data_IF_306581568183
#
_entry.id   IF_306581568183
#
_cell.length_a   1.000
_cell.length_b   1.000
_cell.length_c   1.000
_cell.angle_alpha   90.00
_cell.angle_beta   90.00
_cell.angle_gamma   90.00
#
_symmetry.space_group_name_H-M   'P 1'
#
loop_
_entity.id
_entity.type
_entity.pdbx_description
1 polymer ?
#
# COMPACT_ATOMS: atom_id res chain seq x y z
N UNK A 1 33.16 19.19 -30.38
CA UNK A 1 31.71 19.56 -30.98
C UNK A 1 30.89 19.85 -30.37
N UNK A 2 30.57 21.37 -29.56
CA UNK A 2 29.59 21.41 -29.10
C UNK A 2 29.45 21.10 -27.35
N UNK A 3 30.02 21.95 -26.55
CA UNK A 3 30.03 22.49 -24.96
C UNK A 3 28.10 22.52 -24.87
N UNK A 4 27.54 22.36 -23.99
CA UNK A 4 26.43 22.42 -23.50
C UNK A 4 26.59 23.98 -22.53
N UNK A 5 26.13 25.18 -22.81
CA UNK A 5 26.52 26.47 -21.94
C UNK A 5 25.22 25.91 -21.04
N UNK A 6 25.96 26.38 -20.11
CA UNK A 6 25.08 26.04 -18.96
C UNK A 6 23.59 27.35 -18.45
N UNK A 7 22.27 27.62 -18.78
CA UNK A 7 21.77 28.23 -18.46
C UNK A 7 21.90 28.70 -16.48
N UNK A 8 22.71 29.70 -16.46
CA UNK A 8 22.07 30.59 -14.93
C UNK A 8 21.64 31.63 -15.45
N UNK A 9 20.20 31.82 -14.65
CA UNK A 9 19.67 32.93 -14.90
C UNK A 9 20.03 33.76 -13.37
N UNK A 10 20.32 35.10 -13.66
CA UNK A 10 21.28 36.09 -12.70
C UNK A 10 20.21 37.17 -12.15
N UNK A 11 19.58 37.20 -10.99
CA UNK A 11 18.96 37.91 -10.24
C UNK A 11 19.82 38.09 -8.79
N UNK A 12 19.97 39.12 -8.12
CA UNK A 12 20.88 39.67 -7.14
C UNK A 12 21.92 38.84 -6.33
N UNK A 13 22.75 38.45 -7.42
CA UNK A 13 24.34 37.40 -7.21
C UNK A 13 24.18 36.77 -5.65
N UNK A 14 22.78 36.17 -5.32
CA UNK A 14 22.82 34.97 -4.99
C UNK A 14 22.54 33.56 -6.00
N UNK A 15 24.01 33.05 -6.05
CA UNK A 15 23.78 31.42 -6.83
C UNK A 15 23.24 30.50 -6.19
N UNK A 16 21.35 30.74 -6.51
CA UNK A 16 20.36 29.71 -6.41
C UNK A 16 20.77 28.61 -6.62
N UNK A 17 21.23 26.94 -6.58
CA UNK A 17 22.00 26.01 -6.86
C UNK A 17 20.43 25.32 -6.48
N UNK A 18 19.58 24.93 -7.86
CA UNK A 18 18.66 24.28 -8.10
C UNK A 18 18.71 22.70 -7.12
N UNK A 19 18.11 22.10 -6.40
CA UNK A 19 18.30 20.96 -5.52
C UNK A 19 18.42 19.70 -6.19
N UNK A 20 19.78 19.44 -6.69
CA UNK A 20 19.87 18.07 -7.40
C UNK A 20 18.87 16.52 -6.98
N UNK A 21 18.15 17.21 -5.86
CA UNK A 21 17.29 15.85 -5.37
C UNK A 21 16.04 15.44 -6.03
N UNK A 22 15.76 13.91 -6.28
CA UNK A 22 14.40 14.08 -6.73
C UNK A 22 13.22 14.17 -5.95
N UNK A 23 12.22 15.04 -6.28
CA UNK A 23 10.93 15.13 -5.57
C UNK A 23 10.58 14.10 -4.98
N UNK A 24 10.49 13.96 -3.48
CA UNK A 24 9.62 13.10 -2.37
C UNK A 24 8.06 12.70 -3.45
N UNK A 25 8.11 11.83 -3.90
CA UNK A 25 6.58 11.03 -3.76
C UNK A 25 5.66 11.60 -3.33
N UNK A 26 4.10 10.98 -3.50
CA UNK A 26 3.40 10.85 -2.88
C UNK A 26 3.05 10.50 -1.24
N UNK A 27 3.64 9.30 -1.26
CA UNK A 27 3.41 8.80 0.21
C UNK A 27 4.63 8.83 1.37
N UNK A 28 6.09 9.07 0.53
CA UNK A 28 7.06 10.22 0.98
C UNK A 28 6.74 11.98 1.78
N UNK A 29 6.14 12.55 1.10
CA UNK A 29 5.17 13.77 1.40
C UNK A 29 4.15 13.73 2.34
N UNK A 30 3.46 12.55 2.41
CA UNK A 30 2.15 13.09 2.77
C UNK A 30 1.69 11.62 3.97
N UNK A 31 2.50 10.23 3.55
CA UNK A 31 1.96 9.35 4.83
C UNK A 31 3.26 9.16 5.77
N UNK A 32 2.82 8.58 6.51
CA UNK A 32 3.77 7.81 7.81
C UNK A 32 4.00 6.27 7.27
N UNK A 33 5.46 5.42 6.55
CA UNK A 33 5.08 4.12 6.02
C UNK A 33 5.99 3.23 7.30
N UNK A 34 5.22 1.97 7.06
CA UNK A 34 5.38 0.75 7.56
C UNK A 34 5.53 -0.40 6.84
N UNK A 35 6.66 -1.75 7.13
CA UNK A 35 6.02 -2.65 6.69
C UNK A 35 5.58 -3.86 7.36
N UNK A 36 4.36 -4.18 7.39
CA UNK A 36 3.98 -5.58 7.93
C UNK A 36 4.77 -6.87 7.21
N UNK A 37 5.95 -7.59 8.40
CA UNK A 37 6.33 -8.77 7.89
C UNK A 37 5.22 -9.80 8.40
N UNK A 38 5.23 -11.00 7.28
CA UNK A 38 4.13 -12.22 7.57
C UNK A 38 5.07 -13.04 8.05
N UNK A 39 5.47 -13.23 9.38
CA UNK A 39 5.86 -14.40 10.12
C UNK A 39 5.31 -15.39 9.93
N UNK A 40 5.68 -16.68 9.15
CA UNK A 40 4.87 -18.10 9.20
C UNK A 40 4.93 -18.51 10.01
N UNK A 41 3.71 -19.25 10.69
CA UNK A 41 3.93 -19.82 11.96
C UNK A 41 3.96 -21.09 11.69
N UNK A 42 3.64 -21.61 10.54
CA UNK A 42 4.17 -23.17 9.99
C UNK A 42 4.97 -23.51 8.99
N UNK A 43 5.38 -24.41 8.67
CA UNK A 43 6.38 -24.77 7.56
C UNK A 43 5.39 -25.51 6.73
N UNK A 44 4.06 -25.95 6.78
CA UNK A 44 3.20 -26.34 6.11
C UNK A 44 2.21 -25.41 5.64
N UNK A 45 2.16 -24.08 5.43
CA UNK A 45 1.31 -22.87 4.60
C UNK A 45 0.97 -23.23 3.13
N UNK A 46 0.53 -23.97 3.17
CA UNK A 46 0.43 -24.11 1.20
C UNK A 46 0.41 -22.90 0.34
N UNK A 47 0.00 -21.71 1.28
CA UNK A 47 0.31 -20.29 0.48
C UNK A 47 1.17 -19.92 1.08
N UNK A 48 2.22 -18.72 0.20
CA UNK A 48 3.35 -17.29 0.40
C UNK A 48 2.04 -16.40 1.14
N UNK A 49 2.45 -16.22 2.00
CA UNK A 49 1.99 -15.12 2.69
C UNK A 49 3.18 -13.94 2.97
N UNK A 50 3.32 -13.15 2.45
CA UNK A 50 4.08 -11.78 2.26
C UNK A 50 4.23 -10.72 2.63
N UNK A 51 5.61 -9.79 2.76
CA UNK A 51 5.13 -8.61 3.34
C UNK A 51 4.36 -7.30 2.68
N UNK A 52 3.67 -6.63 2.98
CA UNK A 52 3.10 -5.12 2.93
C UNK A 52 3.28 -4.30 3.53
N UNK A 53 3.37 -3.44 2.82
CA UNK A 53 3.38 -2.05 2.75
C UNK A 53 2.05 -1.06 3.58
N UNK A 54 2.39 -0.46 4.44
CA UNK A 54 0.82 0.28 5.49
C UNK A 54 1.57 1.56 5.13
N UNK A 55 0.99 2.44 4.67
CA UNK A 55 0.55 3.82 4.95
C UNK A 55 -0.09 4.77 5.56
N UNK A 56 0.22 5.24 6.48
CA UNK A 56 -0.68 5.68 7.25
C UNK A 56 -0.71 7.35 6.92
N UNK A 57 -1.76 7.97 6.05
CA UNK A 57 -2.12 9.58 6.28
C UNK A 57 -2.35 9.98 7.63
N UNK A 58 -2.11 11.38 7.53
CA UNK A 58 -2.77 12.53 9.11
C UNK A 58 -4.01 12.50 9.19
N UNK A 59 -4.84 12.06 8.47
CA UNK A 59 -5.99 11.83 8.85
C UNK A 59 -6.60 10.55 9.78
N UNK A 60 -5.20 9.62 9.43
CA UNK A 60 -5.02 8.32 10.30
C UNK A 60 -5.57 7.12 9.63
N UNK A 61 -6.24 7.38 7.72
CA UNK A 61 -6.33 6.21 7.38
C UNK A 61 -5.41 5.13 7.14
N UNK A 62 -5.20 4.41 6.53
CA UNK A 62 -4.64 3.37 6.44
C UNK A 62 -4.75 3.00 4.97
N UNK A 63 -3.36 3.29 4.19
CA UNK A 63 -3.81 2.50 2.72
C UNK A 63 -2.41 1.38 2.80
N UNK A 64 -3.07 0.01 2.00
CA UNK A 64 -2.24 -0.71 1.89
C UNK A 64 -1.82 -0.72 0.82
N UNK A 65 -0.27 -1.37 0.54
CA UNK A 65 0.33 -2.07 -0.94
C UNK A 65 1.38 -3.13 -0.96
N UNK A 66 1.02 -3.62 -1.74
CA UNK A 66 2.71 -4.50 -1.98
C UNK A 66 3.60 -3.99 -1.40
N UNK A 67 4.67 -4.88 -0.13
CA UNK A 67 5.87 -4.40 0.02
C UNK A 67 6.85 -4.41 -1.06
N UNK A 68 7.84 -3.54 -1.36
CA UNK A 68 9.39 -4.08 -2.34
C UNK A 68 9.92 -5.22 -2.01
N UNK A 69 9.97 -5.82 -0.67
CA UNK A 69 10.40 -6.69 -0.58
C UNK A 69 9.44 -8.12 -0.71
N UNK A 70 8.50 -8.07 -1.31
CA UNK A 70 7.67 -9.26 -1.67
C UNK A 70 8.22 -9.80 -2.75
N UNK A 71 8.39 -11.45 -2.99
CA UNK A 71 8.76 -11.67 -4.17
C UNK A 71 7.85 -11.82 -4.95
N UNK A 72 6.87 -11.88 -5.94
CA UNK A 72 6.12 -11.06 -6.61
C UNK A 72 6.60 -9.68 -7.08
N UNK A 73 6.82 -8.73 -6.27
CA UNK A 73 7.95 -7.54 -7.03
C UNK A 73 9.16 -8.15 -7.09
N UNK A 74 9.82 -7.99 -6.78
CA UNK A 74 11.21 -8.78 -6.69
C UNK A 74 11.69 -9.84 -7.49
N UNK A 75 11.04 -11.01 -7.94
CA UNK A 75 10.86 -11.78 -9.34
C UNK A 75 10.53 -11.21 -10.51
N UNK A 76 9.72 -10.06 -10.43
CA UNK A 76 8.92 -9.54 -11.43
C UNK A 76 7.35 -10.78 -11.73
N UNK A 77 6.91 -11.50 -11.28
CA UNK A 77 6.34 -12.54 -11.24
C UNK A 77 5.02 -11.84 -12.27
N UNK A 78 4.65 -12.29 -13.56
CA UNK A 78 3.15 -12.12 -14.04
C UNK A 78 1.99 -12.51 -13.54
N UNK A 79 1.09 -11.77 -13.08
CA UNK A 79 -0.08 -11.97 -12.07
C UNK A 79 -1.11 -12.51 -12.85
N UNK A 80 -2.09 -13.09 -12.76
CA UNK A 80 -2.96 -14.30 -13.50
C UNK A 80 -3.88 -13.74 -12.74
N UNK A 81 -4.03 -13.36 -12.14
CA UNK A 81 -5.27 -12.97 -11.08
C UNK A 81 -5.33 -12.35 -9.70
N UNK A 82 -5.96 -11.11 -9.52
CA UNK A 82 -6.11 -10.86 -8.15
C UNK A 82 -7.83 -11.26 -7.51
N UNK A 83 -7.97 -11.89 -5.95
CA UNK A 83 -9.27 -11.74 -5.68
C UNK A 83 -9.59 -11.51 -4.34
N UNK A 84 -10.22 -10.37 -3.93
CA UNK A 84 -10.70 -10.09 -2.55
C UNK A 84 -11.20 -11.15 -1.94
N UNK A 85 -10.96 -11.49 -1.08
CA UNK A 85 -11.81 -12.55 -0.16
C UNK A 85 -13.60 -11.89 -0.01
N UNK A 86 -14.35 -12.73 -0.03
CA UNK A 86 -15.93 -12.57 -0.32
C UNK A 86 -16.15 -11.53 1.23
N UNK A 87 -16.26 -10.27 0.50
CA UNK A 87 -16.48 -8.91 1.27
C UNK A 87 -18.09 -8.81 1.32
N UNK A 88 -19.23 -8.58 1.68
CA UNK A 88 -20.26 -7.93 1.52
C UNK A 88 -20.20 -6.86 2.42
N UNK A 89 -20.01 -5.74 1.74
CA UNK A 89 -19.95 -4.46 2.66
C UNK A 89 -21.22 -4.15 3.11
N UNK A 90 -22.29 -4.91 2.45
CA UNK A 90 -23.78 -4.09 3.19
C UNK A 90 -24.47 -5.21 4.41
N UNK A 91 -23.69 -6.25 4.62
CA UNK A 91 -23.51 -7.20 5.54
C UNK A 91 -23.55 -6.36 7.20
N UNK A 92 -23.30 -5.33 7.21
CA UNK A 92 -22.76 -4.49 8.27
C UNK A 92 -23.91 -3.55 8.78
N UNK A 93 -24.42 -3.27 9.72
CA UNK A 93 -25.71 -2.64 10.13
C UNK A 93 -24.97 -2.04 11.27
N UNK A 94 -25.47 -0.32 11.11
CA UNK A 94 -25.36 0.78 11.93
C UNK A 94 -24.76 1.99 11.16
N UNK A 95 -24.93 3.28 11.29
CA UNK A 95 -24.86 4.66 10.70
C UNK A 95 -23.22 5.08 10.88
N UNK A 96 -22.62 4.67 11.62
CA UNK A 96 -21.08 4.46 12.30
C UNK A 96 -20.17 3.14 11.64
N UNK A 97 -21.12 2.07 11.11
CA UNK A 97 -20.49 0.80 11.14
C UNK A 97 -20.55 0.16 9.19
N UNK A 98 -21.79 1.10 8.60
CA UNK A 98 -22.20 0.81 7.26
C UNK A 98 -20.64 0.78 6.26
N UNK A 99 -20.77 -0.30 5.40
CA UNK A 99 -19.43 -0.52 4.31
C UNK A 99 -18.17 -1.40 4.89
N UNK A 100 -17.78 -1.39 6.40
CA UNK A 100 -16.68 -1.84 6.41
C UNK A 100 -16.50 -3.04 7.25
N UNK A 101 -15.69 -4.12 6.70
CA UNK A 101 -15.27 -5.60 7.37
C UNK A 101 -14.18 -4.83 8.53
N UNK A 102 -14.22 -5.17 9.94
CA UNK A 102 -13.38 -5.54 10.73
C UNK A 102 -12.03 -6.59 10.69
N UNK A 103 -10.83 -5.92 10.44
CA UNK A 103 -9.84 -6.23 10.43
C UNK A 103 -9.13 -6.99 11.43
N UNK A 104 -8.04 -8.07 11.67
CA UNK A 104 -6.79 -7.64 12.39
C UNK A 104 -5.44 -7.49 11.76
N UNK A 105 -4.33 -7.82 11.70
CA UNK A 105 -3.04 -7.78 11.05
C UNK A 105 -3.03 -8.74 10.49
N UNK A 106 -3.35 -9.84 10.98
CA UNK A 106 -3.02 -11.18 10.12
C UNK A 106 -4.26 -12.04 9.23
N UNK A 107 -5.50 -10.88 9.38
CA UNK A 107 -6.45 -11.41 8.32
C UNK A 107 -6.06 -10.98 6.96
N UNK A 108 -6.78 -12.35 6.54
CA UNK A 108 -6.23 -12.22 5.20
C UNK A 108 -7.51 -11.49 4.28
N UNK A 109 -7.35 -10.73 3.40
CA UNK A 109 -8.03 -9.81 2.43
C UNK A 109 -8.37 -10.37 0.85
N UNK A 110 -7.55 -10.90 0.70
CA UNK A 110 -7.08 -11.44 -0.62
C UNK A 110 -6.51 -12.05 -0.97
N UNK A 111 -6.18 -12.35 -2.40
CA UNK A 111 -4.92 -13.67 -2.81
C UNK A 111 -4.66 -12.97 -3.96
N UNK A 112 -3.83 -13.19 -4.60
CA UNK A 112 -2.73 -13.41 -5.97
C UNK A 112 -2.51 -14.59 -6.44
N UNK A 113 -2.91 -14.83 -7.73
CA UNK A 113 -2.39 -15.79 -8.09
C UNK A 113 -1.72 -15.69 -9.58
N UNK A 114 -0.45 -16.05 -9.38
CA UNK A 114 0.95 -16.12 -10.72
C UNK A 114 0.12 -17.06 -12.08
N UNK A 115 0.91 -16.69 -13.50
CA UNK A 115 0.69 -17.75 -14.58
C UNK A 115 1.65 -18.83 -14.29
N UNK A 116 2.15 -19.05 -13.32
CA UNK A 116 3.36 -19.81 -13.18
C UNK A 116 1.78 -21.26 -12.22
N UNK A 117 1.35 -20.00 -11.53
CA UNK A 117 0.97 -21.30 -10.12
C UNK A 117 0.93 -20.93 -8.75
N UNK A 118 1.32 -19.79 -8.96
CA UNK A 118 1.94 -19.48 -6.76
C UNK A 118 0.93 -19.05 -6.87
N UNK A 119 0.47 -18.99 -5.58
CA UNK A 119 -0.46 -17.90 -4.62
C UNK A 119 -0.06 -17.56 -3.51
N UNK A 120 -0.64 -16.13 -3.07
CA UNK A 120 0.13 -15.36 -2.31
C UNK A 120 -1.36 -14.89 -1.69
N UNK A 121 -1.17 -14.88 -0.25
CA UNK A 121 -2.02 -14.49 0.63
C UNK A 121 -1.89 -12.73 0.54
N UNK A 122 -2.51 -12.29 0.63
CA UNK A 122 -3.06 -10.75 1.24
C UNK A 122 -3.55 -10.18 2.45
N UNK A 123 -2.13 -10.31 3.79
CA UNK A 123 -2.76 -9.83 4.57
C UNK A 123 -3.65 -8.27 5.15
N UNK A 124 -4.12 -7.95 5.88
CA UNK A 124 -4.20 -6.99 6.17
C UNK A 124 -3.42 -6.02 6.68
N UNK A 125 -2.76 -6.03 7.79
CA UNK A 125 -1.21 -5.53 7.70
C UNK A 125 -1.24 -4.66 9.17
N UNK A 126 -3.07 -4.55 9.34
CA UNK A 126 -3.11 -3.20 10.28
C UNK A 126 -4.58 -3.66 11.32
N UNK A 127 -4.49 -3.35 11.95
CA UNK A 127 -6.17 -3.57 12.62
C UNK A 127 -7.35 -2.15 12.04
N UNK A 128 -8.29 -2.90 11.89
CA UNK A 128 -9.17 -1.60 11.33
C UNK A 128 -10.35 -2.00 11.17
N UNK A 129 -11.49 -1.27 10.16
CA UNK A 129 -12.44 -1.27 9.64
C UNK A 129 -11.76 -1.21 8.61
N UNK A 130 -11.83 -2.42 7.20
CA UNK A 130 -11.51 -2.33 5.94
C UNK A 130 -12.63 -1.68 5.37
N UNK A 131 -12.56 -0.67 4.42
CA UNK A 131 -13.41 0.49 3.85
C UNK A 131 -13.59 0.00 2.83
N UNK A 132 -12.50 -0.22 1.85
CA UNK A 132 -12.16 -0.19 0.50
C UNK A 132 -11.41 -1.22 0.12
N UNK A 133 -11.86 -1.83 -1.24
CA UNK A 133 -10.87 -2.47 -1.44
C UNK A 133 -10.62 -1.98 -2.98
N UNK A 134 -9.32 -2.31 -3.74
CA UNK A 134 -9.03 -1.62 -4.85
C UNK A 134 -9.95 -2.76 -6.13
N UNK A 135 -10.92 -2.42 -6.83
CA UNK A 135 -11.82 -3.05 -7.66
C UNK A 135 -11.11 -3.54 -9.03
N UNK A 136 -9.99 -2.13 -9.51
CA UNK A 136 -9.50 -2.53 -10.61
C UNK A 136 -8.73 -3.55 -10.60
N UNK A 137 -8.28 -4.31 -9.00
CA UNK A 137 -7.17 -5.40 -9.31
C UNK A 137 -7.86 -6.58 -9.85
N UNK A 138 -9.01 -6.24 -10.33
CA UNK A 138 -9.81 -8.02 -10.97
C UNK A 138 -9.27 -7.66 -12.55
N UNK A 139 -9.57 -6.38 -13.17
CA UNK A 139 -9.35 -6.51 -14.46
C UNK A 139 -7.87 -6.18 -14.99
N UNK A 140 -7.10 -4.70 -13.69
CA UNK A 140 -5.84 -4.49 -14.17
C UNK A 140 -4.76 -4.80 -13.17
N UNK A 141 -4.54 -6.42 -13.30
CA UNK A 141 -3.59 -7.03 -11.54
C UNK A 141 -2.20 -6.31 -11.78
N UNK A 142 -1.79 -6.05 -12.97
CA UNK A 142 -0.48 -5.31 -13.33
C UNK A 142 -0.17 -3.67 -12.24
N UNK A 143 -1.33 -3.20 -12.29
CA UNK A 143 -1.39 -2.08 -11.27
C UNK A 143 -0.39 -2.52 -10.09
N UNK A 144 -0.31 -3.79 -9.32
CA UNK A 144 0.16 -4.39 -7.99
C UNK A 144 1.43 -4.07 -8.84
N UNK A 145 2.12 -3.90 -9.26
CA UNK A 145 3.82 -3.83 -9.75
C UNK A 145 3.85 -2.60 -10.47
N UNK A 146 3.38 -1.95 -11.28
CA UNK A 146 3.61 -1.11 -12.13
C UNK A 146 3.45 0.26 -11.54
N UNK A 147 2.25 -0.09 -10.68
CA UNK A 147 1.75 1.53 -10.30
C UNK A 147 1.75 1.12 -8.54
N UNK A 148 2.32 0.44 -8.05
CA UNK A 148 2.46 -0.39 -6.64
C UNK A 148 2.42 0.81 -5.44
N UNK A 149 3.01 2.13 -5.65
CA UNK A 149 2.56 3.08 -4.96
C UNK A 149 2.39 4.21 -5.41
N UNK A 150 1.13 4.11 -6.06
CA UNK A 150 0.01 4.77 -6.51
C UNK A 150 -1.16 4.50 -6.43
N UNK A 151 -1.79 3.77 -7.68
CA UNK A 151 -2.96 3.38 -8.02
C UNK A 151 -2.99 2.08 -8.00
N UNK A 152 -1.78 1.19 -7.71
CA UNK A 152 -1.71 -0.53 -7.33
C UNK A 152 -2.07 -0.54 -5.96
N UNK A 153 -2.80 0.73 -5.03
CA UNK A 153 -2.90 -0.07 -3.82
C UNK A 153 -4.20 -0.96 -3.79
N UNK A 154 -3.78 -1.71 -2.82
CA UNK A 154 -4.78 -3.00 -2.07
C UNK A 154 -6.23 -2.48 -1.72
N UNK A 155 -5.80 -2.00 -0.16
CA UNK A 155 -6.95 -1.78 0.69
C UNK A 155 -6.74 -0.10 1.38
N UNK A 156 -7.91 -0.14 1.63
CA UNK A 156 -8.19 1.42 2.76
C UNK A 156 -8.80 0.84 3.94
N UNK A 157 -8.32 1.08 5.06
CA UNK A 157 -8.29 0.67 6.16
C UNK A 157 -8.60 1.80 7.27
N UNK A 158 -9.74 1.85 7.80
CA UNK A 158 -10.04 2.73 9.17
C UNK A 158 -9.21 2.42 9.99
N UNK A 159 -8.88 3.23 10.99
CA UNK A 159 -8.55 2.60 12.48
C UNK A 159 -9.75 3.14 13.45
N UNK A 160 -10.32 1.76 14.21
CA UNK A 160 -11.06 1.69 15.16
C UNK A 160 -10.73 2.54 16.42
N UNK A 161 -9.88 3.26 16.82
CA UNK A 161 -9.48 4.04 17.96
C UNK A 161 -8.77 5.38 17.09
N UNK A 162 -9.39 6.75 17.59
CA UNK A 162 -8.61 7.53 17.75
C UNK A 162 -7.24 7.64 18.27
N UNK A 163 -6.27 7.84 18.26
CA UNK A 163 -4.87 7.75 19.14
C UNK A 163 -5.31 8.79 20.24
N UNK A 164 -5.59 8.35 21.18
CA UNK A 164 -5.20 9.17 22.12
C UNK A 164 -3.82 10.74 22.64
N UNK A 165 -4.03 11.23 21.42
CA UNK A 165 -3.01 12.52 21.47
C UNK A 165 -3.74 13.91 22.05
N UNK A 166 -4.08 13.46 22.91
CA UNK A 166 -4.97 15.18 23.86
C UNK A 166 -4.62 15.43 25.42
N UNK A 167 -3.47 14.61 25.73
CA UNK A 167 -2.80 14.93 26.81
C UNK A 167 -1.96 15.85 26.32
N UNK A 168 -2.13 16.60 26.37
CA UNK A 168 -0.90 18.14 26.44
C UNK A 168 -1.10 17.95 27.99
N UNK A 169 0.69 18.03 28.40
CA UNK A 169 0.60 18.63 29.44
C UNK A 169 0.62 19.74 30.38
#
# INVERSE_FOLDING_TARGET
MMEAEENVAREDGVVVQEPQSTPPNVLERYFKTSIFTYQRTKHDDEYLCEDILVAQHSNLLYVTFLADTHSLVQRRQQVAEVKPVKWDPDSVHGKRKKGGRNVQPRTIIGTITTQDGAEYLIPAGVQGSLVEWNWRLLSEPELLQNKQKTEGYIAVILPKRKPSYWKQP
#
